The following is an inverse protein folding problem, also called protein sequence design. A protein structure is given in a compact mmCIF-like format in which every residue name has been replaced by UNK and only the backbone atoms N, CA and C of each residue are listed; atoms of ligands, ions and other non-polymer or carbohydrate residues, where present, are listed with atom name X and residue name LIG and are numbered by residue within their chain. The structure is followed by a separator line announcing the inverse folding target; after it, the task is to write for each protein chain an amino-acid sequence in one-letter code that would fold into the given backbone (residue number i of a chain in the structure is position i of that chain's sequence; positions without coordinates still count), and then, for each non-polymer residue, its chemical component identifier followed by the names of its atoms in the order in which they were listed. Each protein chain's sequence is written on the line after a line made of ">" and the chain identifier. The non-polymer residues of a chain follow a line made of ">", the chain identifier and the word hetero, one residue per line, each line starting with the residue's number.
data_IF_069026529268
#
_entry.id   IF_069026529268
#
_cell.length_a   1.000
_cell.length_b   1.000
_cell.length_c   1.000
_cell.angle_alpha   90.00
_cell.angle_beta   90.00
_cell.angle_gamma   90.00
#
_symmetry.space_group_name_H-M   'P 1'
#
loop_
_entity.id
_entity.type
_entity.pdbx_description
1 polymer ?
#
# COMPACT_ATOMS: atom_id res chain seq x y z
N UNK A 1 11.85 -22.64 3.43
CA UNK A 1 11.61 -21.91 2.30
C UNK A 1 12.33 -20.52 2.73
N UNK A 2 12.97 -19.82 1.60
CA UNK A 2 13.55 -19.02 1.82
C UNK A 2 12.98 -17.77 1.87
N UNK A 3 12.64 -16.71 2.32
CA UNK A 3 11.83 -15.87 2.61
C UNK A 3 12.85 -14.66 2.19
N UNK A 4 12.38 -13.19 1.90
CA UNK A 4 12.78 -12.32 1.40
C UNK A 4 12.11 -11.16 2.35
N UNK A 5 12.78 -10.13 2.98
CA UNK A 5 12.30 -8.68 3.46
C UNK A 5 12.05 -8.02 2.36
N UNK A 6 10.67 -6.94 3.16
CA UNK A 6 10.35 -6.59 2.22
C UNK A 6 10.06 -5.13 2.63
N UNK A 7 10.21 -3.92 1.96
CA UNK A 7 10.23 -2.79 2.80
C UNK A 7 8.87 -1.67 2.09
N UNK A 8 8.41 -1.25 2.63
CA UNK A 8 6.89 -0.14 1.67
C UNK A 8 8.15 1.10 1.05
N UNK A 9 7.46 0.85 -0.18
CA UNK A 9 7.72 1.96 -0.99
C UNK A 9 7.22 2.85 -1.23
N UNK A 10 7.09 3.27 -2.52
CA UNK A 10 6.03 4.29 -3.63
C UNK A 10 4.68 3.54 -3.80
N UNK A 11 3.33 5.05 -4.32
CA UNK A 11 2.58 4.54 -4.95
C UNK A 11 2.11 5.55 -6.36
N UNK A 12 1.77 4.64 -6.86
CA UNK A 12 1.91 5.39 -8.13
C UNK A 12 0.55 5.16 -8.58
N UNK A 13 0.42 6.13 -9.52
CA UNK A 13 -1.06 6.39 -10.79
C UNK A 13 -0.37 6.01 -11.81
N UNK A 14 -1.01 4.73 -12.25
CA UNK A 14 -0.74 4.43 -13.77
C UNK A 14 -1.90 5.03 -14.98
N UNK A 15 -1.64 6.59 -15.36
CA UNK A 15 -2.19 6.99 -16.35
C UNK A 15 -2.88 6.18 -17.75
N UNK A 16 -2.13 5.31 -18.15
CA UNK A 16 -2.95 4.23 -19.29
C UNK A 16 -3.79 3.61 -19.27
N UNK A 17 -4.41 3.30 -17.80
CA UNK A 17 -5.41 2.23 -17.77
C UNK A 17 -6.43 2.97 -16.88
N UNK A 18 -6.89 3.89 -16.97
CA UNK A 18 -8.29 4.82 -16.35
C UNK A 18 -8.33 4.61 -15.13
N UNK A 19 -7.36 5.14 -14.44
CA UNK A 19 -7.40 4.81 -12.97
C UNK A 19 -6.52 3.87 -12.06
N UNK A 20 -6.11 3.00 -12.77
CA UNK A 20 -5.02 1.74 -12.24
C UNK A 20 -4.15 2.76 -10.99
N UNK A 21 -3.30 1.58 -9.79
CA UNK A 21 -2.90 2.39 -9.46
C UNK A 21 -1.81 0.99 -8.57
N UNK A 22 -1.22 0.92 -8.82
CA UNK A 22 0.49 0.27 -8.75
C UNK A 22 0.93 0.58 -7.46
N UNK A 23 1.40 0.03 -6.05
CA UNK A 23 1.91 -0.30 -4.89
C UNK A 23 3.21 -0.62 -4.77
N UNK A 24 4.17 -0.45 -4.29
CA UNK A 24 5.64 -1.11 -4.85
C UNK A 24 5.98 -1.65 -3.24
N UNK A 25 6.37 -2.80 -3.00
CA UNK A 25 7.77 -2.93 -1.96
C UNK A 25 9.15 -3.51 -2.78
N UNK A 26 9.87 -2.60 -1.86
CA UNK A 26 11.45 -2.97 -2.16
C UNK A 26 11.69 -4.26 -1.67
N UNK A 27 12.49 -4.66 -2.13
CA UNK A 27 13.88 -5.77 -1.31
C UNK A 27 14.96 -4.75 -1.26
N UNK A 28 15.38 -4.82 0.94
CA UNK A 28 16.22 -4.12 0.68
C UNK A 28 17.81 -4.67 0.14
N UNK A 29 18.52 -3.67 -0.73
CA UNK A 29 19.82 -3.97 -1.24
C UNK A 29 19.83 -4.62 -2.83
N UNK A 30 18.23 -4.74 -3.14
CA UNK A 30 18.29 -4.61 -4.92
C UNK A 30 17.56 -3.71 -5.50
N UNK A 31 18.16 -4.05 -6.70
CA UNK A 31 17.31 -2.89 -7.81
C UNK A 31 16.30 -4.03 -8.28
N UNK A 32 15.11 -4.08 -7.69
CA UNK A 32 13.81 -5.02 -7.77
C UNK A 32 12.96 -4.57 -6.90
N UNK A 33 11.58 -4.20 -7.41
CA UNK A 33 10.70 -4.21 -6.45
C UNK A 33 9.35 -5.07 -6.83
N UNK A 34 8.55 -5.33 -5.90
CA UNK A 34 7.37 -5.81 -5.75
C UNK A 34 6.18 -5.40 -6.84
N UNK A 35 5.66 -4.99 -7.75
CA UNK A 35 4.61 -4.15 -7.85
C UNK A 35 3.25 -4.63 -7.58
N UNK A 36 2.61 -4.44 -6.94
CA UNK A 36 1.09 -4.47 -6.57
C UNK A 36 -0.17 -3.79 -7.42
N UNK A 37 -0.94 -3.97 -8.16
CA UNK A 37 -1.99 -3.48 -9.25
C UNK A 37 -3.08 -2.99 -7.48
N UNK A 38 -4.04 -2.60 -7.26
CA UNK A 38 -4.35 -1.57 -6.51
C UNK A 38 -5.37 -1.48 -7.23
N UNK A 39 -6.86 -2.01 -6.54
CA UNK A 39 -8.60 -1.18 -7.04
C UNK A 39 -8.34 -0.21 -6.17
N UNK A 40 -9.13 1.69 -6.86
CA UNK A 40 -9.88 2.64 -6.27
C UNK A 40 -9.98 2.12 -4.46
N UNK A 41 -10.81 1.21 -4.07
CA UNK A 41 -10.80 1.47 -2.81
C UNK A 41 -9.58 0.86 -2.23
N UNK A 42 -8.72 -0.15 -2.75
CA UNK A 42 -7.61 -0.31 -1.77
C UNK A 42 -6.83 0.72 -1.40
N UNK A 43 -6.19 1.29 -2.64
CA UNK A 43 -5.82 2.54 -2.77
C UNK A 43 -6.30 3.78 -1.53
N UNK A 44 -7.55 3.71 -1.44
CA UNK A 44 -8.23 4.83 -0.53
C UNK A 44 -7.87 4.32 1.01
N UNK A 45 -7.90 3.10 0.91
CA UNK A 45 -7.61 2.50 2.36
C UNK A 45 -6.49 2.74 2.86
N UNK A 46 -5.30 2.33 2.20
CA UNK A 46 -3.56 2.65 2.21
C UNK A 46 -4.05 3.97 2.84
N UNK A 47 -3.93 4.91 1.64
CA UNK A 47 -3.97 6.30 2.37
C UNK A 47 -4.30 6.85 3.29
N UNK A 48 -5.45 6.67 3.75
CA UNK A 48 -6.37 6.57 4.45
C UNK A 48 -6.03 6.24 6.10
N UNK A 49 -5.35 5.02 6.14
CA UNK A 49 -4.43 4.60 6.74
C UNK A 49 -2.83 4.37 7.53
N UNK A 50 -2.11 5.56 6.13
CA UNK A 50 -1.08 5.81 6.47
C UNK A 50 -0.87 7.13 6.59
N UNK A 51 -1.92 7.90 6.39
CA UNK A 51 -1.77 9.29 7.29
C UNK A 51 -1.68 9.10 8.54
N UNK A 52 -1.22 9.63 9.86
CA UNK A 52 -1.48 9.65 10.85
C UNK A 52 -2.94 10.42 11.59
N UNK A 53 -4.01 10.68 10.90
CA UNK A 53 -4.92 11.75 11.37
C UNK A 53 -5.17 10.83 12.34
N UNK A 54 -5.63 11.10 13.42
CA UNK A 54 -6.08 11.02 14.42
C UNK A 54 -7.47 10.43 14.60
N UNK A 55 -8.31 10.97 13.81
CA UNK A 55 -9.80 11.42 13.69
C UNK A 55 -10.40 10.72 12.54
N UNK A 56 -9.76 9.70 11.86
CA UNK A 56 -10.24 8.57 11.32
C UNK A 56 -10.45 7.45 11.92
N UNK A 57 -11.83 7.11 11.46
CA UNK A 57 -12.28 5.74 12.28
C UNK A 57 -12.05 4.52 11.58
N UNK A 58 -11.39 4.05 11.02
CA UNK A 58 -11.15 2.85 10.14
C UNK A 58 -11.23 1.19 10.91
N UNK A 59 -11.47 0.46 10.33
CA UNK A 59 -11.46 -0.97 10.89
C UNK A 59 -10.46 -1.49 11.21
N UNK A 60 -9.39 -1.12 10.83
CA UNK A 60 -7.61 -1.53 10.97
C UNK A 60 -7.68 -0.63 11.53
N UNK A 61 -8.01 0.45 12.06
CA UNK A 61 -7.15 1.26 14.09
C UNK A 61 -8.12 0.80 14.97
N UNK A 62 -9.35 0.06 14.93
CA UNK A 62 -10.31 -0.33 15.61
C UNK A 62 -9.63 -1.92 15.95
N UNK A 63 -9.57 -2.40 14.92
CA UNK A 63 -8.87 -3.90 14.91
C UNK A 63 -7.52 -3.95 15.70
N UNK A 64 -6.35 -2.76 15.55
CA UNK A 64 -5.26 -2.67 16.21
C UNK A 64 -5.56 -2.05 17.56
N UNK A 65 -5.94 -1.87 18.14
CA UNK A 65 -6.75 -1.54 19.38
C UNK A 65 -7.24 -2.31 20.29
N UNK A 66 -8.03 -3.63 19.44
CA UNK A 66 -9.02 -4.65 19.84
C UNK A 66 -7.33 -5.85 20.43
N UNK A 67 -6.39 -5.93 19.45
CA UNK A 67 -5.31 -6.37 19.43
C UNK A 67 -4.41 -5.95 20.71
N UNK A 68 -4.31 -4.83 20.82
CA UNK A 68 -3.26 -4.51 21.41
C UNK A 68 -3.95 -4.50 23.58
N UNK A 69 -5.47 -4.18 23.42
CA UNK A 69 -6.11 -4.63 24.44
C UNK A 69 -6.25 -6.16 24.70
N UNK A 70 -6.10 -7.17 24.07
CA UNK A 70 -6.36 -8.21 24.22
C UNK A 70 -4.48 -8.92 24.41
N UNK A 71 -3.59 -8.25 24.36
CA UNK A 71 -2.22 -8.18 24.43
C UNK A 71 -1.84 -8.97 23.34
N UNK A 72 -2.38 -8.74 22.09
CA UNK A 72 -1.94 -9.81 20.60
C UNK A 72 -0.65 -9.43 20.07
N UNK A 73 -0.04 -9.97 19.87
CA UNK A 73 1.16 -9.37 18.99
C UNK A 73 1.12 -9.50 17.56
N UNK A 74 1.31 -8.34 16.54
CA UNK A 74 1.77 -8.67 15.23
C UNK A 74 2.84 -9.27 15.25
N UNK A 75 3.24 -10.07 14.98
CA UNK A 75 4.75 -10.35 14.51
C UNK A 75 5.30 -10.25 13.38
N UNK A 76 5.16 -10.61 12.37
CA UNK A 76 5.22 -10.30 11.07
C UNK A 76 3.86 -10.55 10.09
N UNK A 77 3.98 -10.32 8.75
CA UNK A 77 3.40 -9.89 8.03
C UNK A 77 4.15 -10.91 6.74
N UNK A 78 3.45 -11.94 5.90
CA UNK A 78 4.05 -12.56 5.18
C UNK A 78 3.06 -12.43 3.97
N UNK A 79 3.67 -12.36 2.82
CA UNK A 79 3.03 -12.45 1.41
C UNK A 79 3.45 -13.84 0.69
N UNK A 80 1.91 -14.78 1.39
CA UNK A 80 2.25 -15.92 1.02
C UNK A 80 2.11 -16.95 -0.09
N UNK A 81 0.74 -15.86 -1.16
CA UNK A 81 0.34 -16.76 -2.62
C UNK A 81 -0.10 -15.37 -3.54
N UNK A 82 -0.29 -15.78 -4.93
CA UNK A 82 -1.22 -14.83 -5.92
C UNK A 82 -2.31 -15.93 -6.67
N UNK A 83 -3.22 -15.86 -6.58
CA UNK A 83 -4.05 -16.11 -7.35
C UNK A 83 -4.80 -15.49 -8.44
N UNK A 84 -4.57 -14.38 -8.98
CA UNK A 84 -4.63 -13.33 -9.65
C UNK A 84 -4.90 -11.90 -8.76
N UNK A 85 -4.75 -12.00 -7.38
CA UNK A 85 -4.09 -11.08 -6.47
C UNK A 85 -3.41 -11.65 -5.23
N UNK A 86 -2.81 -10.66 -4.49
CA UNK A 86 -1.53 -11.06 -3.44
C UNK A 86 -2.41 -11.02 -2.60
N UNK A 87 -2.14 -12.31 -1.74
CA UNK A 87 -2.43 -12.56 -0.33
C UNK A 87 -1.62 -12.85 0.91
N UNK A 88 -1.78 -11.85 1.94
CA UNK A 88 -1.06 -11.65 3.27
C UNK A 88 -1.19 -12.80 4.20
N UNK A 89 -0.64 -13.20 4.88
CA UNK A 89 -0.41 -14.18 6.25
C UNK A 89 0.08 -13.22 7.27
N UNK A 90 -0.93 -12.96 8.71
CA UNK A 90 -0.74 -12.49 9.50
C UNK A 90 -0.13 -13.66 10.64
N UNK A 91 0.97 -13.47 10.84
CA UNK A 91 1.37 -13.93 12.56
C UNK A 91 1.13 -13.30 13.90
N UNK A 92 0.52 -13.97 14.13
CA UNK A 92 0.16 -13.49 15.73
C UNK A 92 0.57 -14.18 17.12
N UNK A 93 0.94 -13.29 18.20
CA UNK A 93 1.44 -14.42 19.22
C UNK A 93 0.12 -13.53 20.31
N UNK A 94 -0.65 -14.71 20.84
CA UNK A 94 -1.63 -14.19 22.26
C UNK A 94 -0.84 -14.11 23.67
N UNK A 95 0.37 -14.63 23.22
CA UNK A 95 1.47 -14.38 24.89
C UNK A 95 1.32 -16.33 25.34
N UNK A 96 0.86 -17.65 24.84
CA UNK A 96 0.98 -18.40 24.54
C UNK A 96 1.19 -19.33 23.37
N UNK A 97 0.27 -19.16 22.34
CA UNK A 97 0.69 -19.94 20.96
C UNK A 97 0.83 -18.45 19.96
N UNK A 98 1.70 -19.31 18.28
CA UNK A 98 1.52 -18.31 17.13
C UNK A 98 0.05 -19.16 16.73
N UNK A 99 -0.39 -17.55 16.41
CA UNK A 99 -1.94 -17.83 15.66
C UNK A 99 -1.38 -17.26 13.69
N UNK A 100 -2.29 -18.10 12.96
CA UNK A 100 -1.74 -17.72 11.36
C UNK A 100 -3.20 -17.04 11.09
N UNK A 101 -3.35 -16.36 10.49
CA UNK A 101 -4.03 -15.69 9.98
C UNK A 101 -4.14 -14.95 8.53
N UNK A 102 -5.39 -15.84 7.76
CA UNK A 102 -4.94 -15.08 6.48
C UNK A 102 -5.54 -13.84 6.00
N UNK A 103 -5.45 -13.09 5.39
CA UNK A 103 -5.70 -11.69 5.31
C UNK A 103 -5.55 -11.01 3.78
N UNK A 104 -6.26 -10.51 3.24
CA UNK A 104 -6.22 -9.08 2.18
C UNK A 104 -4.53 -8.34 2.18
N UNK A 105 -4.29 -8.51 0.51
CA UNK A 105 -2.77 -8.30 0.69
C UNK A 105 -2.84 -6.60 1.71
N UNK A 106 -3.96 -5.77 1.01
CA UNK A 106 -4.13 -3.95 1.43
C UNK A 106 -3.66 -4.34 2.78
N UNK A 107 -5.07 -5.03 3.31
CA UNK A 107 -4.88 -5.26 4.91
C UNK A 107 -3.64 -5.33 5.52
N UNK A 108 -2.86 -6.43 5.27
CA UNK A 108 -1.73 -7.16 5.66
C UNK A 108 -0.69 -5.88 6.11
N UNK A 109 -1.10 -4.89 4.90
CA UNK A 109 0.45 -4.23 4.49
C UNK A 109 0.08 -3.15 5.64
N UNK A 110 -1.28 -2.54 5.57
CA UNK A 110 -1.61 -1.57 6.40
C UNK A 110 -1.56 -2.06 7.99
N UNK A 111 -1.91 -3.11 8.43
CA UNK A 111 -1.10 -3.73 9.63
C UNK A 111 0.19 -3.73 10.17
N UNK A 112 1.17 -4.35 9.08
CA UNK A 112 2.22 -4.37 9.66
C UNK A 112 2.86 -2.90 9.48
N UNK A 113 2.70 -1.46 8.77
CA UNK A 113 3.13 -0.36 8.91
C UNK A 113 2.81 0.30 10.39
N UNK A 114 1.22 -0.52 11.35
CA UNK A 114 0.61 0.32 12.20
C UNK A 114 1.13 -0.50 13.52
N UNK A 115 1.46 -1.64 13.04
CA UNK A 115 2.83 -2.63 14.31
C UNK A 115 3.63 -1.99 13.82
N UNK A 116 4.34 -1.43 12.99
CA UNK A 116 6.15 -1.74 12.67
C UNK A 116 6.43 -2.67 12.32
N UNK A 117 5.68 -4.05 12.49
CA UNK A 117 6.26 -5.17 11.73
C UNK A 117 6.73 -5.48 10.35
N UNK A 118 7.82 -6.12 10.55
CA UNK A 118 8.55 -6.84 9.18
C UNK A 118 7.41 -7.21 8.37
N UNK A 119 7.66 -7.44 6.71
CA UNK A 119 6.78 -7.36 5.51
C UNK A 119 7.93 -8.57 5.30
N UNK A 120 7.44 -9.95 4.66
CA UNK A 120 8.10 -11.03 4.25
C UNK A 120 7.56 -11.43 2.64
N UNK A 121 8.05 -12.11 1.83
CA UNK A 121 7.85 -12.99 0.38
C UNK A 121 8.34 -14.45 0.63
N UNK A 122 8.21 -15.20 -0.31
CA UNK A 122 8.78 -16.37 -0.35
C UNK A 122 9.56 -16.05 -1.48
N UNK A 123 11.28 -16.27 -2.04
CA UNK A 123 11.61 -15.77 -2.99
C UNK A 123 11.60 -16.65 -3.91
N UNK A 124 10.43 -17.65 -4.29
CA UNK A 124 10.02 -18.14 -5.33
C UNK A 124 8.85 -17.28 -6.10
N UNK A 125 8.20 -16.60 -4.93
CA UNK A 125 7.17 -15.49 -5.41
C UNK A 125 7.91 -14.17 -5.83
N UNK A 126 8.95 -13.66 -5.19
CA UNK A 126 9.51 -12.67 -5.59
C UNK A 126 10.01 -12.84 -6.69
N UNK A 127 10.90 -14.03 -6.92
CA UNK A 127 11.55 -13.96 -8.47
C UNK A 127 10.49 -14.12 -9.97
N UNK A 128 9.52 -14.59 -9.47
CA UNK A 128 8.15 -15.28 -10.81
C UNK A 128 7.55 -13.21 -10.50
N UNK A 129 7.29 -12.40 -9.97
CA UNK A 129 6.90 -11.28 -9.90
C UNK A 129 7.94 -10.03 -9.67
N UNK A 130 8.74 -9.75 -9.11
CA UNK A 130 9.09 -8.75 -8.98
C UNK A 130 9.88 -8.19 -10.97
N UNK A 131 10.07 -6.79 -10.71
CA UNK A 131 10.87 -6.39 -11.64
C UNK A 131 11.77 -5.13 -11.25
N UNK A 132 12.83 -5.31 -12.20
CA UNK A 132 13.78 -3.86 -11.38
C UNK A 132 13.21 -2.88 -11.56
N UNK A 133 14.02 -2.02 -10.59
CA UNK A 133 13.05 -0.81 -10.14
C UNK A 133 13.23 0.20 -11.62
N UNK A 134 14.34 -0.28 -12.53
CA UNK A 134 14.75 0.97 -13.74
C UNK A 134 13.63 0.73 -14.86
N UNK A 135 12.71 -0.09 -14.95
CA UNK A 135 11.90 -0.30 -15.42
C UNK A 135 10.74 -0.04 -15.30
N UNK A 136 10.69 0.80 -13.59
CA UNK A 136 9.21 1.94 -13.34
C UNK A 136 10.10 3.21 -13.15
N UNK A 137 11.32 3.21 -13.11
CA UNK A 137 12.24 4.61 -13.07
C UNK A 137 11.36 5.98 -13.41
N UNK A 138 11.05 5.71 -14.68
CA UNK A 138 10.25 6.97 -15.62
C UNK A 138 8.76 7.48 -15.56
N UNK A 139 7.95 6.08 -14.60
CA UNK A 139 6.75 6.11 -13.89
C UNK A 139 6.68 6.64 -12.95
N UNK A 140 7.69 6.00 -11.94
CA UNK A 140 7.74 6.74 -10.49
C UNK A 140 8.49 7.80 -10.24
N UNK A 141 9.33 8.47 -11.11
CA UNK A 141 9.99 9.30 -11.39
C UNK A 141 9.27 10.58 -12.03
N UNK A 142 8.40 10.92 -12.85
CA UNK A 142 7.40 11.22 -13.55
C UNK A 142 6.49 12.28 -12.20
N UNK A 143 7.06 12.87 -11.38
CA UNK A 143 6.15 13.39 -10.60
C UNK A 143 5.84 14.69 -10.73
N UNK A 144 5.73 15.14 -12.34
CA UNK A 144 5.50 15.94 -12.99
C UNK A 144 4.17 15.37 -13.73
N UNK A 145 4.98 14.58 -14.56
CA UNK A 145 3.22 13.89 -14.98
C UNK A 145 2.25 13.39 -14.15
N UNK A 146 2.22 12.74 -13.28
CA UNK A 146 1.36 12.73 -12.20
C UNK A 146 0.52 14.15 -11.94
N UNK A 147 1.81 14.78 -11.42
CA UNK A 147 0.89 16.08 -10.94
C UNK A 147 0.08 16.93 -12.22
N UNK A 148 0.55 16.58 -13.29
CA UNK A 148 -0.18 16.91 -14.16
C UNK A 148 -1.26 16.50 -14.56
N UNK A 149 -1.09 14.79 -14.21
CA UNK A 149 -2.83 13.80 -14.79
C UNK A 149 -3.65 14.24 -13.52
N UNK A 150 -2.79 14.81 -12.31
CA UNK A 150 -3.70 14.82 -11.24
C UNK A 150 -4.90 16.16 -11.41
N UNK A 151 -3.93 17.45 -11.98
CA UNK A 151 -4.20 18.25 -12.15
C UNK A 151 -5.78 18.29 -13.29
N UNK A 152 -5.34 18.14 -14.56
CA UNK A 152 -6.14 17.96 -16.05
C UNK A 152 -7.62 16.73 -14.74
N UNK A 153 -7.53 15.82 -14.41
CA UNK A 153 -8.47 14.85 -13.29
C UNK A 153 -9.16 15.56 -12.62
N UNK A 154 -9.00 16.77 -11.68
CA UNK A 154 -9.23 17.97 -11.10
C UNK A 154 -10.35 18.67 -12.07
N UNK A 155 -9.72 19.60 -13.07
CA UNK A 155 -10.42 20.38 -14.01
C UNK A 155 -11.78 19.45 -14.27
N UNK A 156 -11.31 18.10 -14.68
CA UNK A 156 -12.69 17.60 -15.62
C UNK A 156 -13.55 16.86 -14.33
N UNK A 157 -13.40 17.15 -13.08
CA UNK A 157 -14.26 17.02 -11.87
C UNK A 157 -14.92 18.17 -11.74
N UNK A 158 -14.60 19.11 -11.64
CA UNK A 158 -15.17 20.17 -11.51
C UNK A 158 -15.66 20.66 -12.87
N UNK A 159 -15.61 20.42 -13.83
CA UNK A 159 -16.24 20.41 -15.21
C UNK A 159 -17.49 19.76 -15.19
N UNK A 160 -17.38 18.77 -14.82
CA UNK A 160 -18.78 17.53 -14.56
C UNK A 160 -19.65 17.88 -13.48
N UNK A 161 -19.14 18.96 -11.94
CA UNK A 161 -19.74 19.05 -10.95
C UNK A 161 -19.71 18.14 -9.94
N UNK A 162 -18.42 17.56 -10.26
CA UNK A 162 -17.95 16.33 -9.51
C UNK A 162 -17.25 16.61 -7.84
N UNK A 163 -18.06 17.60 -7.40
CA UNK A 163 -17.17 18.12 -6.55
C UNK A 163 -16.66 17.39 -5.30
N UNK A 164 -17.43 16.07 -4.76
CA UNK A 164 -16.83 15.43 -3.90
C UNK A 164 -15.19 14.59 -4.51
N UNK A 165 -15.29 14.44 -5.53
CA UNK A 165 -14.00 13.93 -6.59
C UNK A 165 -13.09 14.92 -6.62
N UNK A 166 -13.69 16.20 -7.35
CA UNK A 166 -12.84 17.27 -6.69
C UNK A 166 -12.01 17.53 -5.49
N UNK A 167 -12.54 17.27 -4.86
CA UNK A 167 -12.13 17.65 -3.36
C UNK A 167 -11.32 16.82 -2.93
N UNK A 168 -11.55 15.25 -3.20
CA UNK A 168 -10.40 14.00 -2.88
C UNK A 168 -9.20 14.16 -4.13
N UNK A 169 -9.31 14.75 -5.41
CA UNK A 169 -8.09 15.14 -6.15
C UNK A 169 -7.39 16.25 -5.50
N UNK A 170 -8.02 17.28 -5.15
CA UNK A 170 -7.42 18.40 -4.82
C UNK A 170 -6.24 18.12 -3.78
N UNK A 171 -6.66 17.35 -2.27
CA UNK A 171 -5.99 16.85 -1.60
C UNK A 171 -4.98 15.94 -1.76
N UNK A 172 -5.18 14.91 -2.45
CA UNK A 172 -4.01 14.44 -3.46
C UNK A 172 -3.10 15.50 -3.51
N UNK A 173 -3.42 15.97 -4.59
CA UNK A 173 -2.17 17.17 -5.52
C UNK A 173 -1.75 17.86 -4.33
N UNK A 174 -2.08 18.04 -2.78
CA UNK A 174 -1.11 19.27 -1.73
C UNK A 174 -0.78 18.32 -0.99
N UNK A 175 -1.16 16.93 -0.89
CA UNK A 175 -0.14 16.25 0.11
C UNK A 175 1.17 15.49 -1.16
N UNK A 176 1.14 15.25 -2.51
CA UNK A 176 2.04 15.23 -3.13
C UNK A 176 3.09 16.47 -3.21
N UNK A 177 2.36 17.84 -2.57
CA UNK A 177 3.54 18.77 -2.88
C UNK A 177 4.31 18.78 -1.42
N UNK A 178 3.29 18.46 -0.31
CA UNK A 178 4.08 18.26 1.14
C UNK A 178 5.16 17.29 1.24
N UNK A 179 5.49 15.88 0.08
CA UNK A 179 5.78 14.52 0.38
C UNK A 179 7.46 15.25 -0.49
N UNK A 180 6.81 16.67 -1.00
CA UNK A 180 8.44 17.18 -2.18
C UNK A 180 9.28 18.19 -1.44
N UNK A 181 9.25 18.90 -0.17
CA UNK A 181 9.44 19.56 0.39
C UNK A 181 10.52 19.12 1.34
#
# INVERSE_FOLDING_TARGET
>A
MKRVRLDIGALAATPEDGGSFTFFLYREGLDKCLPVPLTPPEMHAMLSNFKQEEDQFTIHKVFTKVLQEYRVELLEVSIVRFDGNFHSELLLFDGEREIRQLAGFTDGIILSKKFGTPIYISEDLMDKYAKGIDSFSKEILDSEAMMKNLKEALQDAINNEEYERASLISKQIEDLKKTRN
#
